data_IF_480490098005
#
_entry.id   IF_480490098005
#
_cell.length_a   1.000
_cell.length_b   1.000
_cell.length_c   1.000
_cell.angle_alpha   90.00
_cell.angle_beta   90.00
_cell.angle_gamma   90.00
#
_symmetry.space_group_name_H-M   'P 1'
#
loop_
_entity.id
_entity.type
_entity.pdbx_description
1 polymer ?
#
# COMPACT_ATOMS: atom_id res chain seq x y z
N UNK A 1 3.82 25.73 7.00
CA UNK A 1 4.97 26.74 7.11
C UNK A 1 5.97 25.93 7.93
N UNK A 2 5.28 24.87 8.95
CA UNK A 2 6.51 23.80 9.59
C UNK A 2 7.26 23.37 8.91
N UNK A 3 6.47 22.56 8.07
CA UNK A 3 6.65 21.55 6.61
C UNK A 3 7.59 22.27 5.82
N UNK A 4 7.54 23.48 5.01
CA UNK A 4 8.06 24.10 4.06
C UNK A 4 7.25 23.75 2.81
N UNK A 5 6.29 23.19 3.16
CA UNK A 5 4.95 23.03 2.24
C UNK A 5 4.70 23.95 1.02
N UNK A 6 4.49 24.16 -0.38
CA UNK A 6 4.38 25.42 -0.96
C UNK A 6 3.04 24.70 -1.08
N UNK A 7 1.63 25.95 -0.63
CA UNK A 7 0.49 25.60 -1.08
C UNK A 7 -0.27 27.09 -1.47
N UNK A 8 -1.53 27.09 -2.39
CA UNK A 8 -1.95 28.12 -2.93
C UNK A 8 -3.85 28.15 -3.04
N UNK A 9 -3.97 29.46 -2.76
CA UNK A 9 -5.27 29.87 -2.30
C UNK A 9 -6.35 30.37 -3.03
N UNK A 10 -7.03 30.75 -3.33
CA UNK A 10 -7.47 31.62 -4.38
C UNK A 10 -8.13 30.72 -6.02
N UNK A 11 -7.80 29.72 -6.16
CA UNK A 11 -8.28 28.52 -7.28
C UNK A 11 -9.56 28.07 -7.31
N UNK A 12 -10.10 28.42 -8.21
CA UNK A 12 -11.27 27.58 -8.98
C UNK A 12 -11.05 25.66 -8.80
N UNK A 13 -11.01 25.14 -7.95
CA UNK A 13 -10.92 23.95 -7.28
C UNK A 13 -11.96 23.20 -7.95
N UNK A 14 -13.41 23.53 -8.67
CA UNK A 14 -14.18 22.90 -8.63
C UNK A 14 -13.86 22.63 -10.54
N UNK A 15 -12.98 23.66 -11.22
CA UNK A 15 -12.72 23.55 -12.02
C UNK A 15 -11.60 22.76 -12.68
N UNK A 16 -11.03 22.89 -11.56
CA UNK A 16 -9.50 22.00 -11.54
C UNK A 16 -10.25 20.21 -11.26
N UNK A 17 -11.17 20.11 -10.71
CA UNK A 17 -11.44 18.59 -10.72
C UNK A 17 -12.37 18.07 -12.20
N UNK A 18 -13.10 18.93 -12.74
CA UNK A 18 -13.96 19.24 -13.84
C UNK A 18 -12.74 18.81 -14.75
N UNK A 19 -11.29 19.32 -14.70
CA UNK A 19 -10.67 19.16 -15.96
C UNK A 19 -9.99 17.97 -15.30
N UNK A 20 -9.51 17.23 -14.74
CA UNK A 20 -8.78 16.00 -14.34
C UNK A 20 -9.70 14.62 -14.65
N UNK A 21 -10.91 14.88 -14.35
CA UNK A 21 -11.96 13.82 -14.17
C UNK A 21 -12.53 14.00 -15.66
N UNK A 22 -11.91 15.30 -16.49
CA UNK A 22 -11.80 14.72 -18.17
C UNK A 22 -10.68 14.01 -18.89
N UNK A 23 -9.77 14.59 -18.01
CA UNK A 23 -8.28 14.33 -19.00
C UNK A 23 -7.52 13.23 -17.91
N UNK A 24 -8.12 12.94 -16.80
CA UNK A 24 -7.00 11.80 -16.00
C UNK A 24 -5.60 12.48 -15.27
N UNK A 25 -5.25 11.98 -14.48
CA UNK A 25 -4.05 12.23 -13.86
C UNK A 25 -3.20 12.67 -14.55
N UNK A 26 -3.11 14.27 -13.89
CA UNK A 26 -1.51 14.78 -15.14
C UNK A 26 -1.00 15.31 -14.41
N UNK A 27 0.76 16.21 -14.75
CA UNK A 27 1.76 16.54 -14.25
C UNK A 27 1.12 18.02 -13.87
N UNK A 28 1.79 18.30 -12.50
CA UNK A 28 1.17 19.97 -12.30
C UNK A 28 2.17 20.29 -11.50
N UNK A 29 2.49 21.69 -11.23
CA UNK A 29 3.28 22.49 -10.52
C UNK A 29 2.64 23.74 -10.04
N UNK A 30 2.94 23.73 -8.45
CA UNK A 30 2.79 25.19 -7.85
C UNK A 30 3.71 25.09 -7.35
N UNK A 31 4.01 26.86 -8.09
CA UNK A 31 5.55 27.77 -7.89
C UNK A 31 5.41 29.04 -6.50
N UNK A 32 6.64 29.30 -6.04
CA UNK A 32 6.46 30.34 -5.40
C UNK A 32 7.97 31.13 -5.30
N UNK A 33 7.47 32.84 -4.52
CA UNK A 33 9.17 33.05 -4.42
C UNK A 33 10.15 32.79 -5.74
N UNK A 34 11.37 33.08 -5.59
CA UNK A 34 12.55 32.43 -6.40
C UNK A 34 12.31 31.38 -7.45
N UNK A 35 11.52 30.22 -6.99
CA UNK A 35 10.69 29.33 -8.28
C UNK A 35 9.67 29.81 -9.12
N UNK A 36 9.44 31.45 -8.94
CA UNK A 36 8.70 31.75 -10.45
C UNK A 36 9.38 32.54 -11.43
N UNK A 37 8.75 31.73 -12.62
CA UNK A 37 9.37 32.48 -14.00
C UNK A 37 8.94 32.74 -14.86
N UNK A 38 8.57 33.23 -16.17
CA UNK A 38 7.62 32.90 -17.14
C UNK A 38 6.90 32.08 -17.70
N UNK A 39 5.39 31.89 -17.88
CA UNK A 39 4.38 30.95 -18.14
C UNK A 39 4.99 29.82 -18.80
N UNK A 40 6.01 30.61 -20.04
CA UNK A 40 6.51 29.13 -20.92
C UNK A 40 7.39 28.36 -19.90
N UNK A 41 8.27 28.77 -19.41
CA UNK A 41 9.19 28.27 -19.07
C UNK A 41 8.72 26.99 -17.34
N UNK A 42 7.65 27.67 -16.81
CA UNK A 42 7.17 27.01 -15.89
C UNK A 42 6.10 26.05 -16.87
N UNK A 43 5.67 26.47 -17.50
CA UNK A 43 4.79 25.09 -18.51
C UNK A 43 6.00 23.83 -18.88
N UNK A 44 7.03 24.63 -19.07
CA UNK A 44 8.46 23.29 -19.65
C UNK A 44 9.16 22.39 -18.77
N UNK A 45 9.01 23.29 -16.84
CA UNK A 45 9.31 22.34 -16.15
C UNK A 45 8.23 21.52 -16.14
N UNK A 46 7.20 21.95 -15.84
CA UNK A 46 5.69 20.85 -15.69
C UNK A 46 5.83 19.47 -16.75
N UNK A 47 5.93 19.72 -17.95
CA UNK A 47 6.24 19.05 -18.65
C UNK A 47 7.15 18.11 -18.98
N UNK A 48 8.46 18.64 -18.95
CA UNK A 48 9.76 17.63 -18.66
C UNK A 48 10.15 16.68 -17.37
N UNK A 49 8.84 16.82 -16.56
CA UNK A 49 9.04 15.89 -15.01
C UNK A 49 8.82 14.83 -15.25
N UNK A 50 9.41 13.53 -14.12
CA UNK A 50 9.57 11.93 -14.91
C UNK A 50 7.85 12.10 -14.95
N UNK A 51 8.19 10.58 -15.89
CA UNK A 51 6.38 10.22 -15.46
C UNK A 51 6.36 9.27 -13.91
N UNK A 52 5.57 8.92 -13.27
CA UNK A 52 5.19 8.05 -12.06
C UNK A 52 5.32 6.71 -12.62
N UNK A 53 5.35 6.28 -14.40
CA UNK A 53 5.17 5.37 -14.50
C UNK A 53 7.23 4.90 -14.96
N UNK A 54 7.35 3.63 -14.11
CA UNK A 54 8.68 3.43 -14.32
C UNK A 54 9.27 4.13 -12.89
N UNK A 55 8.82 4.38 -12.10
CA UNK A 55 9.28 5.34 -10.94
C UNK A 55 9.32 4.57 -9.80
N UNK A 56 10.97 4.21 -9.64
CA UNK A 56 11.52 3.81 -8.34
C UNK A 56 11.27 4.49 -7.01
N UNK A 57 10.90 4.67 -6.28
CA UNK A 57 10.36 5.47 -4.90
C UNK A 57 10.60 5.15 -4.21
N UNK A 58 10.47 3.79 -3.88
CA UNK A 58 10.04 3.07 -2.12
C UNK A 58 11.45 3.26 -1.62
N UNK A 59 12.80 3.44 -2.43
CA UNK A 59 14.31 3.56 -1.70
C UNK A 59 14.27 4.41 -0.85
N UNK A 60 13.95 5.70 -1.53
CA UNK A 60 13.82 7.06 -1.50
C UNK A 60 12.86 7.31 0.05
N UNK A 61 12.23 6.63 0.12
CA UNK A 61 11.22 7.35 1.57
C UNK A 61 11.29 6.20 2.71
N UNK A 62 12.00 4.79 2.28
CA UNK A 62 12.10 4.29 3.29
C UNK A 62 13.09 4.29 4.34
N UNK A 63 12.90 4.10 5.89
CA UNK A 63 14.34 4.16 6.76
C UNK A 63 15.31 4.06 6.20
N UNK A 64 16.58 4.15 6.64
CA UNK A 64 17.75 4.06 6.31
C UNK A 64 18.77 2.67 7.39
N UNK A 65 17.81 2.89 8.57
CA UNK A 65 18.75 1.88 9.72
C UNK A 65 16.87 1.21 10.34
N UNK A 66 16.68 -0.12 10.68
CA UNK A 66 15.94 -0.70 11.32
C UNK A 66 15.61 0.22 12.68
N UNK A 67 14.24 -0.08 12.83
CA UNK A 67 13.85 0.26 14.18
C UNK A 67 12.73 -0.42 14.58
N UNK A 68 12.52 -0.21 16.11
CA UNK A 68 11.93 -1.21 17.01
C UNK A 68 10.57 -0.24 17.19
N UNK A 69 8.71 -0.46 17.24
CA UNK A 69 8.01 -0.23 17.88
C UNK A 69 7.63 -0.99 19.04
N UNK A 70 7.50 -0.76 19.92
CA UNK A 70 7.13 -1.80 21.28
C UNK A 70 5.80 -1.99 21.06
N UNK A 71 4.93 -2.56 21.65
CA UNK A 71 3.60 -2.85 22.28
C UNK A 71 3.52 -2.29 22.88
N UNK A 72 2.11 -1.82 23.29
CA UNK A 72 1.14 -1.49 24.40
C UNK A 72 0.58 -3.00 25.16
N UNK A 73 1.51 -2.90 26.23
CA UNK A 73 1.23 -3.83 27.41
C UNK A 73 1.81 -4.97 26.96
N UNK A 74 1.40 -6.50 26.96
CA UNK A 74 1.80 -7.87 26.98
C UNK A 74 2.49 -8.12 25.61
N UNK A 75 3.73 -8.10 25.57
CA UNK A 75 3.98 -8.85 24.21
C UNK A 75 2.87 -9.94 23.92
N UNK A 76 2.55 -10.07 22.38
CA UNK A 76 1.59 -11.09 21.71
C UNK A 76 2.95 -11.93 20.54
N UNK A 77 3.04 -11.09 19.60
CA UNK A 77 4.04 -11.31 18.69
C UNK A 77 4.68 -10.60 18.40
N UNK A 78 5.85 -11.08 17.29
CA UNK A 78 6.51 -10.34 16.64
C UNK A 78 6.30 -10.15 15.11
N UNK A 79 6.47 -8.87 14.72
CA UNK A 79 6.09 -8.91 13.27
C UNK A 79 7.39 -7.94 12.75
N UNK A 80 8.24 -8.35 11.53
CA UNK A 80 8.75 -7.68 10.53
C UNK A 80 8.30 -6.84 9.45
N UNK A 81 7.82 -5.78 9.28
CA UNK A 81 7.84 -4.58 8.59
C UNK A 81 8.33 -4.18 7.85
N UNK A 82 8.40 -4.27 6.29
CA UNK A 82 8.65 -3.63 5.55
C UNK A 82 8.38 -2.43 4.84
N UNK A 83 9.65 -1.29 5.45
CA UNK A 83 9.39 -0.01 4.97
C UNK A 83 9.59 0.42 3.64
N UNK A 84 8.29 0.52 3.32
CA UNK A 84 8.08 0.72 1.71
C UNK A 84 7.76 2.24 1.55
N UNK A 85 7.75 2.81 2.87
CA UNK A 85 7.07 4.24 2.78
C UNK A 85 5.57 4.38 4.00
N UNK A 86 6.09 3.32 5.17
CA UNK A 86 5.28 3.08 5.94
C UNK A 86 4.76 4.58 6.86
N UNK A 87 3.37 4.28 7.09
CA UNK A 87 2.83 5.31 7.95
C UNK A 87 2.82 5.30 9.14
N UNK A 88 2.91 5.97 9.70
CA UNK A 88 3.25 5.56 11.65
C UNK A 88 2.00 5.13 12.79
N UNK A 89 1.10 5.24 11.94
CA UNK A 89 -0.67 4.85 12.45
C UNK A 89 -0.15 3.58 12.10
N UNK A 90 0.16 2.98 11.12
CA UNK A 90 0.65 1.06 10.99
C UNK A 90 1.17 0.38 12.19
N UNK A 91 2.02 0.80 12.11
CA UNK A 91 2.42 0.01 13.89
C UNK A 91 2.32 0.32 14.99
N UNK A 92 1.52 1.71 15.26
CA UNK A 92 1.09 2.03 16.15
C UNK A 92 -0.55 1.22 16.39
N UNK A 93 -1.37 0.55 15.18
CA UNK A 93 -2.45 -0.34 15.25
C UNK A 93 -2.08 -1.73 15.68
N UNK A 94 -0.95 -2.12 15.27
CA UNK A 94 -0.09 -3.27 15.80
C UNK A 94 0.39 -3.28 17.52
N UNK A 95 0.91 -2.16 17.63
CA UNK A 95 1.16 -1.78 19.05
C UNK A 95 0.11 -2.40 19.97
N UNK A 96 -0.76 -1.46 19.76
CA UNK A 96 -2.50 -1.29 20.49
C UNK A 96 -3.28 -2.94 20.27
N UNK A 97 -1.94 -4.42 19.71
CA UNK A 97 -2.69 -5.60 19.49
C UNK A 97 -1.46 -6.20 20.19
N UNK A 98 -0.49 -5.50 20.97
CA UNK A 98 0.41 -6.57 21.55
C UNK A 98 1.32 -6.98 20.46
N UNK A 99 1.74 -6.50 19.61
CA UNK A 99 2.56 -6.89 18.34
C UNK A 99 4.07 -5.77 18.82
N UNK A 100 4.89 -6.72 18.70
CA UNK A 100 6.33 -5.39 18.55
C UNK A 100 6.79 -6.01 16.98
N UNK A 101 7.20 -4.80 16.85
CA UNK A 101 7.33 -4.33 14.55
C UNK A 101 8.59 -4.23 14.96
N UNK A 102 9.18 -4.81 14.00
CA UNK A 102 10.38 -4.35 13.71
C UNK A 102 10.49 -3.75 11.97
N UNK A 103 10.26 -2.71 11.94
CA UNK A 103 10.42 -1.77 10.90
C UNK A 103 12.04 -1.83 10.47
N UNK A 104 11.68 -2.78 9.16
CA UNK A 104 13.01 -2.73 8.52
C UNK A 104 13.25 -1.89 6.92
N UNK A 105 14.09 -1.62 6.47
CA UNK A 105 14.39 -0.78 5.48
C UNK A 105 13.94 -1.38 4.32
N UNK A 106 13.33 -0.90 2.99
CA UNK A 106 13.09 -1.66 1.39
C UNK A 106 14.03 -2.48 1.29
N UNK A 107 15.25 -2.30 1.35
CA UNK A 107 16.38 -3.44 1.13
C UNK A 107 16.64 -4.14 1.85
N UNK A 108 15.83 -4.50 3.10
CA UNK A 108 16.18 -6.43 3.72
C UNK A 108 16.14 -7.48 3.04
N UNK A 109 17.02 -8.24 3.51
CA UNK A 109 16.84 -9.43 2.83
C UNK A 109 15.97 -10.38 3.63
N UNK A 110 15.87 -11.10 3.12
CA UNK A 110 14.46 -12.52 3.99
C UNK A 110 15.14 -13.17 4.41
N UNK A 111 16.87 -13.37 4.53
CA UNK A 111 17.61 -14.21 5.97
C UNK A 111 17.35 -12.94 7.16
N UNK A 112 17.27 -11.53 6.94
CA UNK A 112 17.59 -10.58 7.86
C UNK A 112 15.71 -10.45 8.64
N UNK A 113 14.96 -10.98 7.81
CA UNK A 113 13.53 -11.28 8.12
C UNK A 113 13.84 -12.29 9.18
N UNK A 114 13.93 -13.16 8.78
CA UNK A 114 14.70 -15.30 9.29
C UNK A 114 14.63 -14.60 10.66
N UNK A 115 16.07 -14.13 10.47
CA UNK A 115 16.52 -14.04 11.74
C UNK A 115 15.83 -13.26 13.09
N UNK A 116 14.76 -12.74 12.60
CA UNK A 116 13.85 -12.17 13.62
C UNK A 116 12.94 -12.68 14.49
N UNK A 117 12.84 -14.33 13.50
CA UNK A 117 11.61 -15.10 13.84
C UNK A 117 10.44 -14.86 13.87
N UNK A 118 9.95 -14.10 12.96
CA UNK A 118 8.46 -13.12 13.38
C UNK A 118 7.42 -14.23 13.19
N UNK A 119 6.26 -13.66 13.88
CA UNK A 119 5.39 -14.36 14.02
C UNK A 119 4.33 -14.30 12.43
N UNK A 120 4.62 -12.88 11.61
CA UNK A 120 4.40 -12.37 10.68
C UNK A 120 5.15 -11.51 10.16
N UNK A 121 5.13 -11.55 8.45
CA UNK A 121 5.74 -10.18 7.77
C UNK A 121 4.55 -9.31 7.50
N UNK A 122 4.73 -7.64 7.26
CA UNK A 122 4.26 -6.67 6.95
C UNK A 122 4.82 -6.12 5.54
N UNK A 123 4.04 -6.16 4.34
CA UNK A 123 4.37 -5.02 3.73
C UNK A 123 3.84 -3.87 3.28
N UNK A 124 4.34 -2.65 4.03
CA UNK A 124 4.19 -1.55 3.71
C UNK A 124 2.85 -0.82 2.51
N UNK A 125 2.75 0.23 3.13
CA UNK A 125 2.12 1.29 1.89
C UNK A 125 3.74 2.17 1.28
N UNK A 126 3.64 2.33 0.01
CA UNK A 126 4.34 3.21 -0.34
C UNK A 126 4.46 3.54 -1.88
N UNK A 127 5.43 5.46 -2.15
CA UNK A 127 5.15 5.75 -3.15
C UNK A 127 5.56 5.09 -4.70
N UNK A 128 5.19 4.92 -5.72
CA UNK A 128 6.30 4.86 -6.97
C UNK A 128 5.68 3.66 -7.95
N UNK A 129 6.09 3.23 -9.04
CA UNK A 129 5.85 2.36 -9.75
C UNK A 129 5.72 0.60 -9.13
N UNK A 130 4.95 0.13 -8.79
CA UNK A 130 5.05 -1.32 -8.21
C UNK A 130 6.04 -2.30 -9.62
N UNK A 131 6.12 -2.03 -10.04
CA UNK A 131 6.79 -2.79 -11.70
C UNK A 131 8.30 -2.70 -11.67
N UNK A 132 8.38 -1.51 -11.15
CA UNK A 132 10.06 -1.42 -10.14
C UNK A 132 10.55 -2.15 -9.05
N UNK A 133 9.70 -2.86 -8.36
CA UNK A 133 10.16 -3.31 -7.09
C UNK A 133 10.29 -4.81 -6.69
N UNK A 134 11.00 -5.25 -8.58
CA UNK A 134 11.62 -6.30 -8.34
C UNK A 134 12.45 -6.85 -7.11
N UNK A 135 12.71 -6.86 -6.20
CA UNK A 135 13.57 -7.13 -5.19
C UNK A 135 12.56 -7.32 -4.22
N UNK A 136 11.75 -6.32 -3.86
CA UNK A 136 10.83 -6.39 -2.88
C UNK A 136 9.69 -7.95 -2.87
N UNK A 137 9.54 -7.84 -4.16
CA UNK A 137 8.60 -9.15 -4.82
C UNK A 137 9.45 -10.12 -4.69
N UNK A 138 10.68 -10.64 -5.14
CA UNK A 138 11.67 -11.49 -4.61
C UNK A 138 11.56 -11.94 -3.38
N UNK A 139 12.31 -11.06 -1.89
CA UNK A 139 11.82 -11.79 -0.88
C UNK A 139 10.79 -11.47 -0.34
N UNK A 140 9.42 -11.24 -0.95
CA UNK A 140 7.68 -11.69 -0.78
C UNK A 140 7.95 -13.11 -0.79
N UNK A 141 8.29 -13.36 -2.38
CA UNK A 141 8.02 -14.91 -2.53
C UNK A 141 9.05 -15.72 -1.51
N UNK A 142 9.98 -15.24 -1.18
CA UNK A 142 10.79 -15.90 -0.11
C UNK A 142 9.84 -16.13 1.23
N UNK A 143 9.37 -15.20 1.65
CA UNK A 143 8.27 -15.63 2.80
C UNK A 143 7.30 -16.13 2.69
N UNK A 144 6.59 -16.33 1.90
CA UNK A 144 5.75 -16.84 1.03
C UNK A 144 6.05 -18.68 1.16
N UNK A 145 7.02 -19.04 0.25
CA UNK A 145 7.87 -19.89 0.57
C UNK A 145 7.98 -20.59 2.00
N UNK A 146 8.47 -19.55 2.63
CA UNK A 146 8.90 -20.10 4.21
C UNK A 146 7.57 -20.27 4.89
N UNK A 147 6.46 -20.40 4.52
CA UNK A 147 5.02 -20.34 4.88
C UNK A 147 4.46 -19.13 6.18
N UNK A 148 5.65 -18.05 6.25
CA UNK A 148 5.41 -16.67 7.35
C UNK A 148 3.73 -16.49 6.92
N UNK A 149 3.25 -15.95 8.01
CA UNK A 149 1.96 -15.11 7.52
C UNK A 149 2.07 -13.74 7.33
N UNK A 150 1.51 -13.26 5.92
CA UNK A 150 2.11 -11.95 5.23
C UNK A 150 0.26 -11.22 5.42
N UNK A 151 0.98 -9.91 5.47
CA UNK A 151 -0.26 -8.87 5.07
C UNK A 151 0.31 -7.65 4.72
N UNK A 152 -0.17 -7.24 3.30
CA UNK A 152 -0.30 -5.71 2.57
C UNK A 152 -0.98 -5.53 2.39
N UNK A 153 -0.32 -3.45 2.77
CA UNK A 153 -1.41 -2.31 2.60
C UNK A 153 -0.69 -1.50 1.27
N UNK A 154 -1.66 -1.44 0.09
CA UNK A 154 -1.81 -0.33 -0.93
C UNK A 154 -0.38 -0.59 -1.77
N UNK A 155 0.87 -0.21 -1.70
CA UNK A 155 2.03 -1.07 -2.51
C UNK A 155 2.20 -2.03 -2.25
N UNK A 156 1.81 -2.84 -0.58
CA UNK A 156 2.09 -4.03 -0.40
C UNK A 156 0.76 -5.06 -0.97
N UNK A 157 0.13 -4.51 -1.19
CA UNK A 157 -0.68 -5.04 -1.96
C UNK A 157 -0.72 -5.48 -3.47
N UNK A 158 0.25 -4.21 -4.13
CA UNK A 158 0.54 -4.72 -5.26
C UNK A 158 1.71 -5.20 -5.34
N UNK A 159 2.62 -5.53 -4.33
CA UNK A 159 3.74 -6.67 -4.41
C UNK A 159 3.15 -8.01 -4.08
N UNK A 160 2.61 -7.64 -3.12
CA UNK A 160 1.90 -9.53 -2.76
C UNK A 160 1.23 -9.97 -4.08
N UNK A 161 0.52 -9.16 -5.48
CA UNK A 161 -0.20 -9.86 -6.57
C UNK A 161 0.74 -9.75 -7.22
N UNK A 162 1.92 -9.18 -7.45
CA UNK A 162 3.11 -9.62 -8.28
C UNK A 162 3.75 -10.83 -7.47
N UNK A 163 4.65 -11.12 -6.45
CA UNK A 163 4.44 -11.76 -5.85
C UNK A 163 3.91 -13.42 -6.36
N UNK A 164 2.34 -13.50 -6.18
CA UNK A 164 1.70 -14.28 -6.53
C UNK A 164 1.63 -14.05 -8.45
N UNK A 165 2.12 -13.88 -9.13
CA UNK A 165 2.30 -13.93 -10.60
C UNK A 165 1.12 -12.84 -11.06
N UNK A 166 0.24 -12.23 -10.26
CA UNK A 166 -0.57 -11.46 -11.65
C UNK A 166 0.50 -9.63 -11.88
N UNK A 167 0.00 -8.69 -12.67
CA UNK A 167 0.08 -7.72 -13.35
C UNK A 167 -0.29 -6.65 -12.57
N UNK A 168 0.22 -5.55 -12.75
CA UNK A 168 0.22 -4.21 -12.64
C UNK A 168 0.04 -3.44 -13.39
N UNK A 169 -1.19 -2.20 -13.27
CA UNK A 169 -1.37 -1.43 -14.84
C UNK A 169 -1.49 0.25 -14.08
N UNK A 170 -1.10 0.82 -14.86
CA UNK A 170 -1.17 2.40 -14.30
C UNK A 170 -2.61 2.78 -14.41
N UNK A 171 -3.63 3.39 -13.74
CA UNK A 171 -4.87 4.05 -14.08
C UNK A 171 -5.00 5.31 -14.36
N UNK A 172 -5.68 5.27 -15.55
CA UNK A 172 -5.89 6.49 -15.48
C UNK A 172 -6.52 7.63 -14.94
N UNK A 173 -7.23 7.37 -13.61
CA UNK A 173 -7.62 8.49 -12.88
C UNK A 173 -7.17 8.18 -11.49
N UNK A 174 -6.86 6.70 -11.06
CA UNK A 174 -6.35 6.73 -9.90
C UNK A 174 -7.86 6.70 -8.76
N UNK A 175 -7.46 6.13 -7.54
CA UNK A 175 -8.72 6.06 -6.48
C UNK A 175 -7.89 7.38 -5.42
N UNK A 176 -8.22 8.20 -4.95
CA UNK A 176 -7.84 9.18 -4.11
C UNK A 176 -9.24 9.81 -3.34
N UNK A 177 -9.47 9.51 -2.52
CA UNK A 177 -10.53 9.66 -1.39
C UNK A 177 -10.83 9.16 0.17
N UNK A 178 -11.92 9.22 1.05
CA UNK A 178 -12.30 8.68 2.36
C UNK A 178 -13.13 8.63 1.94
N UNK A 179 -13.95 7.98 0.93
CA UNK A 179 -15.43 7.13 0.96
C UNK A 179 -15.17 6.69 -0.42
N UNK A 180 -14.50 5.79 -0.74
CA UNK A 180 -14.07 4.91 -1.10
C UNK A 180 -15.09 3.72 -1.18
N UNK A 181 -15.76 2.69 -1.69
CA UNK A 181 -16.94 1.61 -1.30
C UNK A 181 -16.14 0.25 -2.00
N UNK A 182 -16.05 -0.46 -1.00
CA UNK A 182 -15.13 -1.62 -1.15
C UNK A 182 -15.82 -2.62 -0.97
N UNK A 183 -16.25 -4.06 -1.86
CA UNK A 183 -16.84 -4.87 -1.37
C UNK A 183 -16.08 -5.98 -1.21
N UNK A 184 -15.87 -6.72 0.26
CA UNK A 184 -15.06 -7.69 0.13
C UNK A 184 -16.28 -9.48 -0.22
N UNK A 185 -15.39 -9.80 -1.39
CA UNK A 185 -16.49 -11.20 -1.88
C UNK A 185 -16.60 -12.38 -0.92
N UNK A 186 -15.47 -12.55 0.18
CA UNK A 186 -16.02 -13.97 1.16
C UNK A 186 -17.35 -13.67 1.79
N UNK A 187 -17.06 -12.11 2.38
CA UNK A 187 -18.68 -12.12 3.31
C UNK A 187 -19.57 -10.81 2.36
N UNK A 188 -19.38 -10.53 1.34
CA UNK A 188 -20.22 -9.46 0.31
C UNK A 188 -20.69 -8.51 1.18
N UNK A 189 -20.04 -8.15 2.42
CA UNK A 189 -20.28 -6.63 2.77
C UNK A 189 -18.98 -5.58 2.04
N UNK A 190 -19.58 -4.46 2.05
CA UNK A 190 -19.22 -3.29 1.77
C UNK A 190 -18.86 -2.10 2.48
N UNK A 191 -17.20 -1.91 2.90
CA UNK A 191 -16.71 -0.67 3.61
C UNK A 191 -16.27 0.13 2.88
N UNK A 192 -16.61 1.29 3.44
CA UNK A 192 -16.32 3.00 3.12
C UNK A 192 -15.09 3.16 3.70
N UNK A 193 -13.73 3.02 2.51
CA UNK A 193 -12.34 3.06 2.62
C UNK A 193 -11.64 4.34 2.25
N UNK A 194 -10.81 4.59 3.06
CA UNK A 194 -9.84 5.72 2.79
C UNK A 194 -8.59 5.38 1.35
N UNK A 195 -8.15 5.93 -0.02
CA UNK A 195 -7.72 5.29 -0.75
C UNK A 195 -6.96 6.66 -1.94
N UNK A 196 -5.53 6.25 -1.69
CA UNK A 196 -4.43 7.09 -2.72
C UNK A 196 -3.60 6.66 -3.21
N UNK A 197 -4.31 5.76 -4.12
CA UNK A 197 -3.27 4.95 -5.42
C UNK A 197 -3.39 5.48 -6.50
N UNK A 198 -2.65 5.04 -7.60
CA UNK A 198 -2.39 5.40 -8.86
C UNK A 198 -2.43 4.06 -10.00
N UNK A 199 -1.63 2.95 -9.45
CA UNK A 199 -1.53 1.87 -9.92
C UNK A 199 -2.80 0.48 -8.73
N UNK A 200 -2.95 0.16 -9.87
CA UNK A 200 -3.81 -1.75 -9.68
C UNK A 200 -3.50 -2.80 -10.13
N UNK A 201 -3.51 -4.28 -9.25
CA UNK A 201 -3.24 -5.33 -9.89
C UNK A 201 -4.57 -5.44 -10.94
N UNK A 202 -4.32 -6.68 -12.05
CA UNK A 202 -5.05 -6.95 -12.80
C UNK A 202 -6.06 -8.08 -12.59
N UNK A 203 -6.81 -8.37 -12.62
CA UNK A 203 -7.84 -9.60 -12.39
C UNK A 203 -9.38 -8.76 -12.05
N UNK A 204 -9.99 -9.95 -12.22
CA UNK A 204 -11.61 -9.56 -12.29
C UNK A 204 -12.63 -10.13 -10.51
N UNK A 205 -13.53 -9.33 -10.25
CA UNK A 205 -13.88 -9.93 -9.13
C UNK A 205 -14.25 -11.20 -8.43
N UNK A 206 -13.62 -12.04 -7.44
CA UNK A 206 -13.72 -13.13 -6.91
C UNK A 206 -12.65 -13.99 -7.76
N UNK A 207 -11.95 -13.43 -8.67
CA UNK A 207 -11.52 -14.26 -9.52
C UNK A 207 -10.61 -15.52 -8.73
N UNK A 208 -10.47 -16.68 -8.61
CA UNK A 208 -9.56 -17.57 -8.52
C UNK A 208 -8.34 -18.24 -9.47
N UNK A 209 -7.24 -18.15 -8.87
CA UNK A 209 -6.05 -18.20 -10.01
C UNK A 209 -4.93 -19.12 -8.85
N UNK A 210 -4.30 -19.94 -10.02
CA UNK A 210 -3.29 -20.56 -9.24
C UNK A 210 -1.75 -20.08 -9.03
N UNK A 211 -0.93 -20.42 -7.87
CA UNK A 211 0.22 -19.78 -7.98
C UNK A 211 1.33 -20.67 -7.78
N UNK A 212 2.08 -20.41 -7.59
CA UNK A 212 3.31 -21.11 -6.72
C UNK A 212 3.19 -21.55 -5.07
N UNK A 213 2.53 -20.74 -4.95
CA UNK A 213 2.15 -20.37 -3.54
C UNK A 213 0.94 -21.45 -2.99
N UNK A 214 0.43 -22.20 -4.15
CA UNK A 214 -1.23 -22.67 -4.09
C UNK A 214 -2.37 -21.21 -4.48
N UNK A 215 -3.44 -22.16 -4.27
CA UNK A 215 -4.79 -21.23 -4.86
C UNK A 215 -4.98 -19.68 -4.24
N UNK A 216 -4.69 -19.13 -5.22
CA UNK A 216 -5.29 -17.51 -4.63
C UNK A 216 -6.55 -16.88 -4.96
N UNK A 217 -6.86 -15.70 -4.62
CA UNK A 217 -7.86 -15.41 -5.44
C UNK A 217 -8.19 -13.91 -5.09
N UNK A 218 -9.16 -12.91 -6.06
CA UNK A 218 -9.40 -11.74 -5.98
C UNK A 218 -10.54 -11.50 -5.02
N UNK A 219 -9.53 -11.17 -3.28
CA UNK A 219 -10.62 -11.10 -2.12
C UNK A 219 -11.25 -9.69 -2.10
N UNK A 220 -11.31 -8.40 -2.71
CA UNK A 220 -12.01 -7.37 -2.90
C UNK A 220 -11.95 -6.97 -4.11
N UNK A 221 -12.96 -5.72 -4.26
CA UNK A 221 -13.06 -4.70 -5.64
C UNK A 221 -14.04 -3.62 -4.85
N UNK A 222 -13.10 -2.71 -5.48
CA UNK A 222 -13.90 -1.31 -5.85
C UNK A 222 -15.60 -1.38 -6.08
N UNK A 223 -16.43 -1.20 -5.41
CA UNK A 223 -17.88 -1.30 -5.75
C UNK A 223 -18.21 -0.13 -7.15
N UNK A 224 -17.35 0.68 -7.13
CA UNK A 224 -17.84 1.99 -8.14
C UNK A 224 -17.26 1.62 -9.87
N UNK A 225 -15.97 1.02 -10.18
CA UNK A 225 -16.00 0.39 -11.35
C UNK A 225 -15.17 -1.19 -11.23
N UNK A 226 -14.91 -1.82 -10.24
CA UNK A 226 -14.74 -3.11 -10.46
C UNK A 226 -13.02 -3.26 -10.04
N UNK A 227 -11.99 -1.96 -10.03
CA UNK A 227 -10.62 -2.06 -9.84
C UNK A 227 -10.50 -3.12 -8.51
N UNK A 228 -9.49 -3.87 -8.53
CA UNK A 228 -8.92 -4.87 -7.49
C UNK A 228 -8.83 -3.83 -6.14
N UNK A 229 -9.28 -4.22 -5.42
CA UNK A 229 -8.94 -3.74 -3.77
C UNK A 229 -8.36 -4.62 -2.84
N UNK A 230 -7.81 -6.02 -3.39
CA UNK A 230 -6.85 -7.28 -2.70
C UNK A 230 -7.05 -8.59 -3.06
N UNK A 231 -6.33 -9.00 -2.45
CA UNK A 231 -5.93 -10.41 -2.99
C UNK A 231 -5.42 -11.32 -1.93
N UNK A 232 -5.88 -12.47 -2.04
CA UNK A 232 -5.62 -13.56 -0.59
C UNK A 232 -5.00 -14.79 -1.54
N UNK A 233 -4.34 -15.77 -0.57
CA UNK A 233 -4.14 -16.98 -0.68
C UNK A 233 -5.57 -17.70 0.24
N UNK A 234 -5.49 -18.48 -0.89
CA UNK A 234 -6.88 -19.37 -0.26
C UNK A 234 -6.67 -20.21 1.35
N UNK A 235 -5.35 -20.41 1.55
CA UNK A 235 -5.66 -20.86 3.20
C UNK A 235 -5.76 -20.09 3.97
N UNK A 236 -5.62 -18.67 3.70
CA UNK A 236 -5.31 -17.53 4.43
C UNK A 236 -3.98 -17.00 4.81
N UNK A 237 -3.12 -17.92 4.85
CA UNK A 237 -1.92 -17.24 5.42
C UNK A 237 -1.03 -16.42 4.61
N UNK A 238 -1.75 -15.55 3.72
CA UNK A 238 -1.46 -14.24 2.86
C UNK A 238 -2.51 -13.65 3.02
N UNK A 239 -3.16 -11.96 2.76
CA UNK A 239 -3.90 -11.33 2.35
C UNK A 239 -3.36 -9.88 2.32
N UNK A 240 -4.07 -9.09 1.48
CA UNK A 240 -3.92 -7.53 1.18
C UNK A 240 -5.06 -7.05 0.89
N UNK A 241 -4.60 -5.75 0.92
CA UNK A 241 -6.02 -4.77 0.80
C UNK A 241 -5.27 -3.45 -0.06
N UNK A 242 -5.86 -3.01 -1.10
CA UNK A 242 -5.12 -1.54 -1.99
C UNK A 242 -5.44 -0.32 -1.39
N UNK A 243 -6.44 -0.68 -0.12
CA UNK A 243 -6.92 0.61 0.58
C UNK A 243 -6.20 1.13 1.94
N UNK A 244 -6.46 1.68 2.61
CA UNK A 244 -5.53 2.26 3.95
C UNK A 244 -6.21 1.90 4.90
N UNK A 245 -6.50 0.42 5.80
CA UNK A 245 -7.18 0.96 6.78
C UNK A 245 -7.00 0.84 8.13
N UNK A 246 -5.36 1.44 8.05
CA UNK A 246 -4.89 2.38 9.33
C UNK A 246 -5.33 3.89 9.24
N UNK A 247 -6.76 4.41 8.19
CA UNK A 247 -6.70 5.65 8.07
C UNK A 247 -6.65 6.27 9.37
N UNK A 248 -5.47 7.85 9.81
CA UNK A 248 -6.45 8.70 11.06
C UNK A 248 -7.22 9.27 10.27
N UNK A 249 -7.28 9.66 9.44
CA UNK A 249 -8.59 10.75 8.95
C UNK A 249 -9.76 10.34 7.58
N UNK A 250 -9.98 9.31 8.22
CA UNK A 250 -10.70 8.38 7.07
C UNK A 250 -11.43 7.99 7.73
N UNK A 251 -12.83 6.56 7.25
CA UNK A 251 -13.83 5.91 7.95
C UNK A 251 -12.34 4.75 8.42
N UNK A 252 -13.03 3.98 9.62
CA UNK A 252 -12.86 3.14 10.39
C UNK A 252 -12.96 1.54 9.91
N UNK A 253 -13.71 1.34 8.93
CA UNK A 253 -14.51 0.31 8.79
C UNK A 253 -13.96 -0.73 8.64
N UNK A 254 -12.68 -0.59 8.04
CA UNK A 254 -11.72 -1.86 7.57
C UNK A 254 -10.44 -2.21 8.79
N UNK A 255 -10.58 -1.51 10.16
CA UNK A 255 -9.67 -1.56 10.90
C UNK A 255 -9.51 -3.11 11.38
N UNK A 256 -10.68 -3.72 11.52
CA UNK A 256 -10.33 -5.01 11.77
C UNK A 256 -9.91 -6.15 11.02
N UNK A 257 -8.79 -5.37 10.27
CA UNK A 257 -8.35 -6.03 9.33
C UNK A 257 -6.87 -6.39 9.88
N UNK A 258 -6.67 -5.50 10.70
CA UNK A 258 -5.47 -5.64 12.19
C UNK A 258 -5.89 -7.16 13.03
N UNK A 259 -6.84 -6.53 13.23
CA UNK A 259 -7.14 -8.11 14.32
C UNK A 259 -7.05 -9.36 13.08
N UNK A 260 -7.99 -9.19 11.82
CA UNK A 260 -7.10 -10.68 11.00
C UNK A 260 -5.88 -11.13 10.73
N UNK A 261 -5.07 -10.31 10.96
CA UNK A 261 -3.70 -10.15 10.90
C UNK A 261 -3.33 -10.90 12.19
N UNK A 262 -4.05 -10.29 13.56
CA UNK A 262 -3.61 -11.13 14.51
C UNK A 262 -4.28 -12.54 14.62
N UNK A 263 -5.70 -13.12 14.01
CA UNK A 263 -5.84 -14.19 14.01
C UNK A 263 -4.92 -15.25 12.94
N UNK A 264 -4.51 -14.78 11.73
CA UNK A 264 -3.62 -15.28 11.23
C UNK A 264 -2.34 -15.92 11.32
N UNK A 265 -1.79 -14.77 12.84
CA UNK A 265 -0.77 -15.17 13.31
C UNK A 265 -0.62 -16.02 14.51
N UNK A 266 -2.19 -16.27 14.96
CA UNK A 266 -2.48 -17.03 15.97
C UNK A 266 -2.70 -18.88 15.57
N UNK A 267 -3.33 -18.49 14.14
CA UNK A 267 -3.48 -20.14 13.95
C UNK A 267 -2.34 -20.45 13.37
N UNK A 268 -1.04 -19.64 13.24
CA UNK A 268 0.30 -20.50 12.14
C UNK A 268 1.42 -20.61 13.81
N UNK A 269 0.73 -20.51 14.59
CA UNK A 269 1.50 -21.24 15.91
C UNK A 269 0.75 -22.72 16.01
N UNK A 270 -0.12 -23.07 15.92
CA UNK A 270 -0.96 -24.36 15.75
C UNK A 270 -0.57 -25.30 14.93
#
# INVERSE_FOLDING_TARGET
IRQGVVGIAGVDTRAIVRHLRTKGSMRAGVFSGPALADHAELTDRVRNQPSMLGADLCGQVSTTEGYIVEPEGAQRFTVAALDLGIKTSTPRNFALRGIRTHVLPAAATFDQIAELAPDGVFLSNGPGDPATADRVVAVTREVLGAGIPLFGICFGNQILGRALGRTTYKMVFGHRGINVPVIDHATGRVAVTAQNHGFALEGEAGERFDTDFGPAMVSHTCANDGVVEGVKLVDGRAFSVQYHPEAAAGPHDANYLFDQFVDLMEGGRR
#
